data_IF_678642253894
#
_entry.id   IF_678642253894
#
_cell.length_a   1.000
_cell.length_b   1.000
_cell.length_c   1.000
_cell.angle_alpha   90.00
_cell.angle_beta   90.00
_cell.angle_gamma   90.00
#
_symmetry.space_group_name_H-M   'P 1'
#
loop_
_entity.id
_entity.type
_entity.pdbx_description
1 polymer ?
#
# COMPACT_ATOMS: atom_id res chain seq x y z
N UNK A 1 10.07 3.97 -13.51
CA UNK A 1 9.37 5.78 -12.80
C UNK A 1 9.69 4.98 -11.12
N UNK A 2 10.24 6.32 -10.75
CA UNK A 2 10.80 6.05 -9.42
C UNK A 2 9.56 5.53 -8.45
N UNK A 3 9.23 5.13 -7.63
CA UNK A 3 8.20 4.67 -6.54
C UNK A 3 6.69 5.94 -6.59
N UNK A 4 6.00 4.89 -7.66
CA UNK A 4 4.31 4.98 -7.80
C UNK A 4 3.70 5.15 -6.46
N UNK A 5 3.92 4.90 -5.47
CA UNK A 5 3.52 4.71 -4.37
C UNK A 5 3.29 6.01 -3.21
N UNK A 6 4.74 6.08 -3.53
CA UNK A 6 5.24 7.74 -2.40
C UNK A 6 5.01 8.97 -3.23
N UNK A 7 5.39 8.94 -4.21
CA UNK A 7 4.31 9.49 -4.98
C UNK A 7 3.18 10.48 -5.33
N UNK A 8 2.00 9.31 -5.21
CA UNK A 8 0.25 9.04 -5.27
C UNK A 8 0.39 10.16 -3.58
N UNK A 9 0.67 9.22 -2.48
CA UNK A 9 0.51 9.46 -1.28
C UNK A 9 0.85 10.66 -1.07
N UNK A 10 2.41 11.35 -1.18
CA UNK A 10 2.95 12.47 -0.97
C UNK A 10 2.39 13.97 -1.78
N UNK A 11 2.04 13.57 -3.25
CA UNK A 11 1.22 14.63 -3.54
C UNK A 11 -0.32 14.73 -2.77
N UNK A 12 -0.63 13.45 -2.41
CA UNK A 12 -2.18 13.99 -1.56
C UNK A 12 -2.37 14.61 -0.48
N UNK A 13 -1.31 13.92 0.40
CA UNK A 13 -0.63 14.73 1.58
C UNK A 13 -0.59 16.32 1.65
N UNK A 14 0.00 16.53 0.46
CA UNK A 14 0.28 18.11 0.08
C UNK A 14 -0.60 19.23 -0.60
N UNK A 15 -1.56 18.18 -0.86
CA UNK A 15 -3.21 18.61 -1.72
C UNK A 15 -3.98 18.58 -0.54
N UNK A 16 -4.28 18.38 0.54
CA UNK A 16 -4.35 18.53 1.73
C UNK A 16 -4.40 19.39 2.49
N UNK A 17 -2.61 19.12 2.65
CA UNK A 17 -1.68 20.67 3.13
C UNK A 17 -2.34 21.62 2.57
N UNK A 18 -2.07 22.00 1.77
CA UNK A 18 -2.13 23.06 0.72
C UNK A 18 -3.64 23.12 0.76
N UNK A 19 -5.03 22.62 1.14
CA UNK A 19 -7.04 23.01 0.94
C UNK A 19 -6.85 23.19 2.11
N UNK A 20 -6.40 22.87 3.31
CA UNK A 20 -6.80 22.95 4.45
C UNK A 20 -7.07 24.40 5.13
N UNK A 21 -6.06 25.60 4.62
CA UNK A 21 -6.20 26.89 4.83
C UNK A 21 -7.64 27.08 4.48
N UNK A 22 -8.09 27.07 3.09
CA UNK A 22 -8.84 27.33 2.48
C UNK A 22 -10.06 26.74 3.34
N UNK A 23 -10.41 25.58 3.47
CA UNK A 23 -11.09 24.84 4.36
C UNK A 23 -11.46 25.34 5.17
N UNK A 24 -10.41 25.57 5.93
CA UNK A 24 -10.36 26.89 7.24
C UNK A 24 -11.29 27.95 7.41
N UNK A 25 -10.44 29.32 6.23
CA UNK A 25 -11.11 30.19 5.42
C UNK A 25 -12.53 30.02 5.31
N UNK A 26 -13.18 28.97 4.77
CA UNK A 26 -14.66 29.10 3.86
C UNK A 26 -15.31 28.54 5.70
N UNK A 27 -15.30 27.42 6.13
CA UNK A 27 -15.93 27.29 7.58
C UNK A 27 -15.79 28.70 8.65
N UNK A 28 -14.67 29.30 8.68
CA UNK A 28 -14.35 30.62 9.67
C UNK A 28 -15.57 31.40 8.99
N UNK A 29 -15.63 31.76 7.58
CA UNK A 29 -16.98 32.07 6.96
C UNK A 29 -18.42 31.97 7.17
N UNK A 30 -18.52 31.08 7.02
CA UNK A 30 -19.82 30.23 6.94
C UNK A 30 -20.32 29.84 8.57
N UNK A 31 -19.19 29.16 9.35
CA UNK A 31 -19.43 29.09 10.77
C UNK A 31 -18.83 29.65 11.68
N UNK A 32 -18.63 30.04 11.33
CA UNK A 32 -17.11 30.75 12.89
C UNK A 32 -18.37 31.51 13.78
N UNK A 33 -18.61 32.22 13.72
CA UNK A 33 -19.62 33.47 14.01
C UNK A 33 -20.55 32.15 15.15
N UNK A 34 -20.79 30.93 14.59
CA UNK A 34 -22.02 30.03 14.97
C UNK A 34 -21.16 28.91 15.76
N UNK A 35 -20.08 28.83 15.53
CA UNK A 35 -19.69 27.86 16.63
C UNK A 35 -18.59 28.12 17.45
N UNK A 36 -18.52 27.31 18.73
CA UNK A 36 -17.07 27.05 19.25
C UNK A 36 -16.87 25.72 18.82
N UNK A 37 -15.59 25.52 18.76
CA UNK A 37 -14.31 24.63 18.24
C UNK A 37 -13.77 23.65 19.84
N UNK A 38 -15.02 23.26 20.13
CA UNK A 38 -14.34 22.63 21.65
C UNK A 38 -13.07 21.76 21.45
N UNK A 39 -12.79 21.10 20.53
CA UNK A 39 -11.65 20.14 20.09
C UNK A 39 -11.60 19.38 18.90
N UNK A 40 -10.48 19.19 18.52
CA UNK A 40 -9.90 18.49 17.37
C UNK A 40 -9.18 17.26 17.48
N UNK A 41 -9.82 16.17 16.39
CA UNK A 41 -8.45 15.48 16.30
C UNK A 41 -8.33 15.13 14.88
N UNK A 42 -7.27 14.36 14.23
CA UNK A 42 -6.77 13.89 13.55
C UNK A 42 -6.44 12.81 13.23
N UNK A 43 -6.94 11.79 11.90
CA UNK A 43 -7.02 10.29 11.49
C UNK A 43 -6.68 10.40 10.13
N UNK A 44 -6.42 9.01 10.06
CA UNK A 44 -5.67 8.54 8.50
C UNK A 44 -3.90 8.28 8.53
N UNK A 45 -3.66 8.14 7.44
CA UNK A 45 -1.79 7.99 7.49
C UNK A 45 -1.72 9.17 7.63
N UNK A 46 -2.12 10.51 6.89
CA UNK A 46 -1.07 11.86 7.79
C UNK A 46 -1.56 12.13 8.78
N UNK A 47 -2.28 11.80 9.39
CA UNK A 47 -2.56 12.61 10.96
C UNK A 47 -2.15 13.29 11.82
N UNK A 48 -0.43 12.81 11.88
CA UNK A 48 0.48 13.29 12.52
C UNK A 48 1.05 14.93 11.89
N UNK A 49 1.13 14.75 10.59
CA UNK A 49 1.24 16.21 9.76
C UNK A 49 0.28 16.66 9.62
N UNK A 50 -1.27 16.50 9.46
CA UNK A 50 -2.45 17.69 9.59
C UNK A 50 -2.52 17.73 11.01
N UNK A 51 -2.24 16.59 11.95
CA UNK A 51 -2.87 17.44 13.11
C UNK A 51 -1.76 18.18 14.01
N UNK A 52 -0.69 18.26 13.43
CA UNK A 52 0.70 19.37 14.07
C UNK A 52 0.23 20.42 13.17
N UNK A 53 0.13 20.43 11.87
CA UNK A 53 -0.38 21.66 11.27
C UNK A 53 -1.98 22.49 12.10
N UNK A 54 -2.92 21.63 12.60
CA UNK A 54 -4.07 22.20 13.18
C UNK A 54 -3.82 22.47 14.77
N UNK A 55 -2.62 22.10 15.13
CA UNK A 55 -2.33 22.10 16.79
C UNK A 55 -3.69 20.69 17.66
N UNK A 56 -3.99 20.16 16.64
CA UNK A 56 -4.63 19.15 17.08
C UNK A 56 -4.73 18.37 18.18
N UNK A 57 -6.05 17.88 19.31
CA UNK A 57 -5.59 17.88 20.93
C UNK A 57 -5.15 16.31 20.56
N UNK A 58 -5.88 15.83 19.63
CA UNK A 58 -5.57 14.42 19.42
C UNK A 58 -5.14 13.61 18.15
N UNK A 59 -4.10 12.47 17.92
CA UNK A 59 -3.93 12.08 17.06
C UNK A 59 -4.78 10.29 17.38
N UNK A 60 -5.54 10.20 16.00
CA UNK A 60 -6.48 9.06 16.43
C UNK A 60 -5.85 8.15 16.04
N UNK A 61 -5.67 6.83 15.73
CA UNK A 61 -5.55 5.72 14.79
C UNK A 61 -6.45 5.31 14.04
N UNK A 62 -6.22 5.38 12.46
CA UNK A 62 -7.33 5.30 11.38
C UNK A 62 -8.85 4.08 11.48
N UNK A 63 -8.06 2.94 12.58
CA UNK A 63 -8.59 1.89 12.64
C UNK A 63 -9.65 1.79 13.97
N UNK A 64 -9.19 2.41 14.78
CA UNK A 64 -10.12 3.14 16.17
C UNK A 64 -10.88 4.20 15.68
N UNK A 65 -10.56 4.82 14.71
CA UNK A 65 -11.74 5.98 14.03
C UNK A 65 -12.81 5.08 13.41
N UNK A 66 -12.31 4.86 12.25
CA UNK A 66 -13.42 3.96 11.54
C UNK A 66 -14.28 2.97 12.72
N UNK A 67 -13.60 2.29 13.90
CA UNK A 67 -14.59 1.65 14.10
C UNK A 67 -15.83 2.06 14.75
N UNK A 68 -15.18 3.19 16.19
CA UNK A 68 -15.67 4.18 16.71
C UNK A 68 -17.44 4.60 15.80
N UNK A 69 -16.75 5.55 14.70
CA UNK A 69 -17.66 5.50 13.42
C UNK A 69 -18.66 5.53 13.36
N UNK A 70 -17.83 3.70 12.94
CA UNK A 70 -18.97 2.29 12.56
C UNK A 70 -20.08 1.64 13.67
N UNK A 71 -19.69 1.91 14.78
CA UNK A 71 -20.38 2.22 16.24
C UNK A 71 -21.78 2.83 16.65
N UNK A 72 -20.98 3.95 16.52
CA UNK A 72 -22.02 5.39 16.28
C UNK A 72 -22.80 4.62 14.92
N UNK A 73 -22.85 4.50 14.24
CA UNK A 73 -24.58 4.55 13.32
C UNK A 73 -24.89 3.26 13.38
N UNK A 74 -24.24 2.34 14.08
CA UNK A 74 -24.69 0.63 14.06
C UNK A 74 -23.91 0.10 15.21
N UNK A 75 -24.34 -0.14 16.65
CA UNK A 75 -23.73 -0.69 17.36
C UNK A 75 -23.99 -2.20 16.89
N UNK A 76 -24.68 -3.02 16.52
CA UNK A 76 -24.53 -4.32 15.79
C UNK A 76 -23.15 -4.60 14.95
N UNK A 77 -22.82 -3.77 14.46
CA UNK A 77 -21.45 -3.83 13.68
C UNK A 77 -20.73 -4.88 13.99
N UNK A 78 -20.29 -6.04 13.04
CA UNK A 78 -19.47 -6.98 13.07
C UNK A 78 -18.13 -6.99 12.50
N UNK A 79 -18.55 -6.56 11.63
CA UNK A 79 -17.12 -6.45 10.43
C UNK A 79 -17.21 -5.38 9.48
N UNK A 80 -16.07 -4.52 9.30
CA UNK A 80 -16.07 -3.37 8.64
C UNK A 80 -15.17 -3.94 7.17
N UNK A 81 -15.43 -3.81 6.30
CA UNK A 81 -14.28 -3.80 5.19
C UNK A 81 -14.37 -2.28 4.29
N UNK A 82 -13.19 -2.08 4.20
CA UNK A 82 -12.64 -0.82 3.46
C UNK A 82 -11.62 -1.19 2.87
N UNK A 83 -12.40 -0.32 1.60
CA UNK A 83 -11.49 -0.63 0.10
C UNK A 83 -10.92 0.98 0.05
N UNK A 84 -9.90 1.70 0.16
CA UNK A 84 -9.07 3.04 0.20
C UNK A 84 -8.72 2.94 -1.44
N UNK A 85 -7.95 4.18 -1.46
CA UNK A 85 -7.79 4.30 -3.00
C UNK A 85 -6.79 3.25 -2.99
N UNK A 86 -5.58 3.50 -1.88
CA UNK A 86 -4.53 2.80 -2.38
C UNK A 86 -3.65 2.16 -1.10
N UNK A 87 -4.48 1.81 -0.43
CA UNK A 87 -4.69 0.73 0.78
C UNK A 87 -5.94 0.23 0.95
N UNK A 88 -6.70 -1.07 1.51
CA UNK A 88 -7.96 -1.77 1.88
C UNK A 88 -7.38 -2.39 3.59
N UNK A 89 -8.36 -2.21 3.94
CA UNK A 89 -8.60 -2.64 5.74
C UNK A 89 -9.49 -3.42 5.96
N UNK A 90 -9.38 -4.07 6.71
CA UNK A 90 -10.50 -5.29 7.64
C UNK A 90 -10.54 -4.99 9.00
N UNK A 91 -10.95 -4.71 9.50
CA UNK A 91 -11.90 -4.45 10.85
C UNK A 91 -12.52 -5.67 11.43
N UNK A 92 -12.66 -6.62 12.33
CA UNK A 92 -13.54 -6.58 13.44
C UNK A 92 -13.85 -5.97 14.49
N UNK A 93 -14.77 -6.07 14.71
CA UNK A 93 -15.66 -5.31 15.78
C UNK A 93 -16.42 -6.65 16.97
N UNK A 94 -15.68 -6.32 18.02
CA UNK A 94 -16.71 -7.33 19.23
C UNK A 94 -17.00 -6.26 20.54
N UNK A 95 -17.96 -6.89 21.03
CA UNK A 95 -18.40 -5.65 22.17
C UNK A 95 -17.87 -4.36 21.88
N UNK A 96 -18.62 -3.30 20.82
CA UNK A 96 -18.05 -2.15 20.27
C UNK A 96 -16.67 -1.38 20.27
N UNK A 97 -16.32 -3.03 20.21
CA UNK A 97 -14.09 -2.15 20.18
C UNK A 97 -13.79 -3.54 18.78
N UNK A 98 -12.54 -2.81 18.17
CA UNK A 98 -11.71 -3.47 17.54
C UNK A 98 -11.24 -4.78 18.10
N UNK A 99 -11.44 -5.78 17.47
CA UNK A 99 -11.08 -7.08 18.19
C UNK A 99 -9.60 -7.43 17.11
N UNK A 100 -9.72 -7.25 15.92
CA UNK A 100 -8.82 -7.67 15.27
C UNK A 100 -8.98 -7.00 13.75
N UNK A 101 -7.75 -6.87 13.28
CA UNK A 101 -7.85 -6.00 11.67
C UNK A 101 -6.28 -6.64 11.09
N UNK A 102 -6.57 -6.21 9.78
CA UNK A 102 -5.31 -6.41 8.58
C UNK A 102 -6.06 -5.15 7.80
N UNK A 103 -4.17 -5.28 6.96
CA UNK A 103 -4.40 -3.76 5.97
C UNK A 103 -3.38 -4.58 5.14
N UNK A 104 -4.07 -3.73 3.95
CA UNK A 104 -2.96 -4.51 2.38
C UNK A 104 -2.54 -3.12 1.64
N UNK A 105 -1.06 -2.41 2.58
CA UNK A 105 -0.58 -1.54 1.66
C UNK A 105 0.07 -1.34 0.75
N UNK A 106 0.26 -2.63 0.03
CA UNK A 106 0.86 -3.47 -1.03
C UNK A 106 0.94 -3.68 -2.35
N UNK A 107 -0.60 -4.26 -2.27
CA UNK A 107 -1.04 -4.60 -3.84
C UNK A 107 -2.45 -3.53 -3.99
N UNK A 108 -1.85 -3.47 -5.15
CA UNK A 108 -2.55 -2.69 -6.05
C UNK A 108 -4.35 -3.05 -6.16
N UNK A 109 -3.76 -4.46 -6.96
CA UNK A 109 -5.09 -5.23 -6.80
C UNK A 109 -5.98 -5.43 -5.49
N UNK A 110 -7.26 -4.89 -6.10
CA UNK A 110 -8.38 -4.58 -5.00
C UNK A 110 -8.23 -3.20 -4.15
N UNK A 111 -7.91 -2.06 -5.12
CA UNK A 111 -8.37 -0.85 -4.29
C UNK A 111 -8.83 -0.34 -5.29
N UNK A 112 -9.34 1.24 -4.93
CA UNK A 112 -10.30 1.96 -5.84
C UNK A 112 -9.23 2.70 -6.57
N UNK A 113 -7.98 2.80 -6.36
CA UNK A 113 -7.25 3.16 -7.66
C UNK A 113 -6.77 2.20 -8.82
N UNK A 114 -7.22 1.28 -8.56
CA UNK A 114 -7.17 0.09 -9.77
C UNK A 114 -8.17 0.68 -10.37
N UNK A 115 -9.77 1.04 -10.59
CA UNK A 115 -11.08 0.49 -10.81
C UNK A 115 -10.87 1.96 -11.61
N UNK A 116 -10.40 3.00 -10.90
CA UNK A 116 -10.04 4.28 -11.74
C UNK A 116 -9.22 4.36 -12.69
N UNK A 117 -7.81 3.41 -12.83
CA UNK A 117 -7.25 3.50 -14.03
C UNK A 117 -7.83 2.76 -14.90
N UNK A 118 -8.68 1.55 -14.83
CA UNK A 118 -9.25 0.76 -15.53
C UNK A 118 -10.34 1.44 -16.48
N UNK A 119 -11.07 2.40 -15.82
CA UNK A 119 -12.00 3.28 -16.15
C UNK A 119 -12.24 4.05 -16.79
N UNK A 120 -10.52 5.05 -16.47
CA UNK A 120 -9.98 5.57 -17.56
C UNK A 120 -9.33 4.95 -19.11
N UNK A 121 -8.74 3.76 -19.22
CA UNK A 121 -8.10 3.30 -20.03
C UNK A 121 -9.59 2.79 -21.13
N UNK A 122 -10.31 2.29 -20.74
CA UNK A 122 -11.43 2.21 -21.58
C UNK A 122 -12.91 3.51 -21.50
N UNK A 123 -12.00 4.57 -21.18
CA UNK A 123 -12.87 6.34 -21.47
C UNK A 123 -14.18 5.90 -21.15
N UNK A 124 -14.45 5.41 -19.69
CA UNK A 124 -15.57 5.11 -18.77
C UNK A 124 -15.34 6.28 -17.78
N UNK A 125 -16.17 6.91 -17.54
CA UNK A 125 -16.20 7.95 -16.43
C UNK A 125 -16.58 6.88 -14.91
N UNK A 126 -15.82 6.91 -14.01
CA UNK A 126 -15.92 6.08 -12.88
C UNK A 126 -17.00 6.39 -12.13
N UNK A 127 -17.38 7.87 -11.97
CA UNK A 127 -18.97 8.21 -11.71
C UNK A 127 -19.92 8.06 -11.66
N UNK A 128 -20.88 7.33 -12.01
CA UNK A 128 -22.48 6.81 -12.02
C UNK A 128 -22.09 5.91 -13.33
N UNK A 129 -21.31 5.93 -14.43
CA UNK A 129 -21.14 5.32 -15.51
C UNK A 129 -21.10 4.00 -15.77
N UNK A 130 -19.53 3.74 -14.64
CA UNK A 130 -18.99 2.57 -14.76
C UNK A 130 -20.32 1.83 -13.97
N UNK A 131 -20.98 2.67 -12.57
CA UNK A 131 -21.64 1.47 -11.99
C UNK A 131 -22.71 0.42 -12.92
N UNK A 132 -23.89 1.41 -13.66
CA UNK A 132 -24.79 1.41 -14.50
C UNK A 132 -24.09 0.17 -15.59
N UNK A 133 -23.12 0.68 -16.15
CA UNK A 133 -22.28 -0.45 -16.95
C UNK A 133 -22.46 -1.59 -16.66
N UNK A 134 -21.32 -1.68 -15.27
CA UNK A 134 -21.27 -3.03 -14.68
C UNK A 134 -22.66 -3.93 -14.37
N UNK A 135 -23.71 -2.86 -13.95
CA UNK A 135 -25.16 -3.36 -13.31
C UNK A 135 -26.44 -3.99 -14.54
N UNK A 136 -25.69 -3.76 -15.84
CA UNK A 136 -26.57 -3.95 -16.55
C UNK A 136 -26.20 -4.97 -17.25
N UNK A 137 -25.06 -6.16 -16.77
CA UNK A 137 -24.55 -7.17 -17.13
C UNK A 137 -25.53 -8.59 -16.66
N UNK A 138 -25.69 -9.73 -17.68
CA UNK A 138 -26.28 -10.58 -17.28
C UNK A 138 -25.50 -11.78 -17.17
N UNK A 139 -24.02 -11.71 -17.59
CA UNK A 139 -23.01 -12.69 -17.51
C UNK A 139 -22.05 -12.32 -17.40
N UNK A 140 -21.92 -11.42 -16.35
CA UNK A 140 -20.23 -10.91 -15.83
C UNK A 140 -19.30 -11.81 -16.20
N UNK A 141 -17.84 -11.84 -16.68
CA UNK A 141 -16.84 -12.84 -17.03
C UNK A 141 -16.00 -13.04 -15.73
N UNK A 142 -15.48 -14.36 -15.63
CA UNK A 142 -14.69 -14.43 -14.65
C UNK A 142 -13.32 -14.52 -14.84
N UNK A 143 -12.91 -13.42 -14.22
CA UNK A 143 -11.37 -13.02 -14.40
C UNK A 143 -10.58 -13.80 -13.45
N UNK A 144 -9.53 -13.45 -13.66
CA UNK A 144 -8.04 -13.91 -12.35
C UNK A 144 -8.81 -12.63 -11.08
N UNK A 145 -8.36 -13.13 -9.84
CA UNK A 145 -8.34 -12.40 -9.17
C UNK A 145 -7.00 -12.15 -7.77
N UNK A 146 -5.89 -12.16 -8.80
CA UNK A 146 -4.73 -11.96 -8.00
C UNK A 146 -3.56 -10.84 -7.87
N UNK A 147 -3.48 -10.23 -9.08
CA UNK A 147 -2.58 -9.08 -9.36
C UNK A 147 -3.47 -8.31 -10.28
N UNK A 148 -2.96 -7.46 -10.70
CA UNK A 148 -3.64 -5.94 -11.53
C UNK A 148 -2.77 -7.00 -12.89
N UNK A 149 -1.82 -6.79 -13.02
CA UNK A 149 -1.47 -7.44 -14.22
C UNK A 149 -2.09 -8.65 -14.92
N UNK A 150 -2.45 -9.81 -14.36
CA UNK A 150 -3.48 -10.74 -14.69
C UNK A 150 -4.56 -10.53 -15.10
N UNK A 151 -5.25 -9.62 -14.32
CA UNK A 151 -6.27 -9.05 -14.36
C UNK A 151 -6.69 -8.49 -15.71
N UNK A 152 -5.93 -7.54 -15.94
CA UNK A 152 -5.79 -6.46 -17.45
C UNK A 152 -5.38 -7.50 -18.44
N UNK A 153 -4.23 -8.47 -18.18
CA UNK A 153 -4.17 -9.62 -19.22
C UNK A 153 -5.81 -10.29 -19.75
N UNK A 154 -6.61 -10.68 -18.75
CA UNK A 154 -7.81 -11.16 -18.42
C UNK A 154 -8.59 -10.45 -19.58
N UNK A 155 -8.72 -9.20 -19.05
CA UNK A 155 -9.72 -8.44 -19.75
C UNK A 155 -9.36 -8.09 -21.48
N UNK A 156 -8.05 -7.62 -21.57
CA UNK A 156 -7.63 -7.89 -23.10
C UNK A 156 -7.61 -9.00 -23.66
N UNK A 157 -7.31 -9.99 -23.14
CA UNK A 157 -8.08 -11.57 -23.96
C UNK A 157 -9.51 -11.81 -24.27
N UNK A 158 -10.27 -11.51 -23.51
CA UNK A 158 -12.05 -11.34 -23.38
C UNK A 158 -12.32 -10.23 -24.39
N UNK A 159 -11.86 -9.21 -24.11
CA UNK A 159 -11.79 -8.29 -25.04
C UNK A 159 -11.82 -8.65 -26.90
N UNK A 160 -10.92 -9.49 -27.01
CA UNK A 160 -10.22 -9.83 -28.43
C UNK A 160 -11.46 -10.88 -28.86
N UNK A 161 -11.80 -11.99 -27.57
CA UNK A 161 -12.68 -12.74 -27.86
C UNK A 161 -14.07 -12.10 -28.22
N UNK A 162 -14.56 -10.97 -28.10
CA UNK A 162 -15.53 -10.37 -28.70
C UNK A 162 -16.66 -10.13 -27.32
N UNK A 163 -16.22 -10.62 -26.26
CA UNK A 163 -16.81 -10.33 -24.81
C UNK A 163 -17.52 -8.93 -24.70
N UNK A 164 -18.94 -8.47 -24.16
CA UNK A 164 -19.27 -7.05 -24.23
C UNK A 164 -18.05 -6.45 -22.99
N UNK A 165 -18.31 -5.48 -23.31
CA UNK A 165 -17.90 -4.28 -22.52
C UNK A 165 -18.35 -4.32 -21.14
N UNK A 166 -19.50 -4.29 -20.77
CA UNK A 166 -20.53 -4.90 -19.89
C UNK A 166 -20.29 -5.77 -19.11
N UNK A 167 -20.09 -7.40 -19.65
CA UNK A 167 -19.64 -8.01 -18.79
C UNK A 167 -18.26 -8.42 -18.25
N UNK A 168 -17.29 -7.40 -19.15
CA UNK A 168 -15.94 -7.90 -18.49
C UNK A 168 -16.03 -6.44 -17.35
N UNK A 169 -16.91 -5.46 -17.23
CA UNK A 169 -16.65 -4.53 -16.33
C UNK A 169 -17.32 -4.70 -15.00
N UNK A 170 -18.40 -5.51 -15.39
CA UNK A 170 -19.10 -6.82 -13.96
C UNK A 170 -18.03 -7.22 -13.66
N UNK A 171 -17.12 -8.34 -14.17
CA UNK A 171 -16.88 -9.26 -14.05
C UNK A 171 -15.48 -8.35 -13.02
N UNK A 172 -15.11 -7.64 -13.72
CA UNK A 172 -14.04 -6.62 -12.47
C UNK A 172 -14.04 -6.22 -11.22
N UNK A 173 -15.54 -5.84 -10.74
CA UNK A 173 -16.20 -5.85 -10.11
C UNK A 173 -15.79 -6.86 -9.07
N UNK A 174 -16.51 -8.04 -9.72
CA UNK A 174 -16.25 -9.29 -8.88
C UNK A 174 -14.41 -9.98 -8.76
N UNK A 175 -13.30 -9.51 -9.55
CA UNK A 175 -12.72 -10.03 -9.37
C UNK A 175 -11.84 -9.25 -8.02
N UNK A 176 -12.52 -7.47 -7.85
CA UNK A 176 -12.10 -6.84 -6.66
C UNK A 176 -12.40 -7.31 -5.38
N UNK A 177 -13.74 -7.72 -5.78
CA UNK A 177 -14.65 -7.96 -3.94
C UNK A 177 -13.55 -9.73 -4.05
N UNK A 178 -13.27 -10.47 -4.93
CA UNK A 178 -12.28 -11.84 -4.27
C UNK A 178 -10.70 -11.14 -4.56
N UNK A 179 -10.17 -10.60 -5.07
CA UNK A 179 -9.20 -10.28 -4.73
C UNK A 179 -9.50 -9.45 -2.81
N UNK A 180 -10.13 -8.87 -2.75
CA UNK A 180 -10.27 -8.26 -1.18
C UNK A 180 -10.09 -9.45 -0.09
N UNK A 181 -11.18 -10.06 -0.40
CA UNK A 181 -11.67 -11.57 0.42
C UNK A 181 -10.35 -12.41 0.49
N UNK A 182 -9.69 -12.25 -1.04
CA UNK A 182 -8.76 -13.70 -0.65
C UNK A 182 -7.27 -13.12 0.16
N UNK A 183 -6.71 -11.65 -0.23
CA UNK A 183 -5.84 -10.76 0.02
C UNK A 183 -5.35 -10.28 1.46
N UNK A 184 -6.49 -9.30 1.95
CA UNK A 184 -7.00 -9.04 3.02
C UNK A 184 -7.76 -9.69 4.23
N UNK A 185 -8.91 -9.85 4.01
CA UNK A 185 -9.69 -10.90 4.24
C UNK A 185 -9.13 -12.08 5.01
N UNK A 186 -8.67 -12.68 3.96
CA UNK A 186 -7.96 -14.60 4.33
C UNK A 186 -9.03 -15.03 5.05
N UNK A 187 -8.16 -16.24 6.03
CA UNK A 187 -9.18 -16.87 6.87
C UNK A 187 -10.16 -16.50 7.91
N UNK A 188 -9.92 -14.84 8.24
CA UNK A 188 -10.49 -14.46 9.03
C UNK A 188 -12.13 -14.18 9.45
N UNK A 189 -12.50 -14.23 10.45
CA UNK A 189 -14.16 -14.35 10.91
C UNK A 189 -14.71 -13.27 10.04
N UNK A 190 -15.71 -13.35 9.14
CA UNK A 190 -16.72 -12.41 8.71
C UNK A 190 -18.15 -12.30 9.68
N UNK A 191 -18.26 -11.68 10.22
CA UNK A 191 -19.32 -11.14 11.15
C UNK A 191 -20.88 -11.22 10.75
N UNK A 192 -21.99 -11.11 11.17
CA UNK A 192 -23.01 -11.20 10.69
C UNK A 192 -23.43 -9.33 9.93
N UNK A 193 -22.74 -8.59 10.57
CA UNK A 193 -23.77 -7.10 10.36
C UNK A 193 -22.06 -6.50 9.64
N UNK A 194 -22.47 -6.38 8.24
CA UNK A 194 -21.41 -6.15 7.61
C UNK A 194 -21.64 -4.69 7.24
N UNK A 195 -20.18 -3.78 7.26
CA UNK A 195 -20.61 -2.39 7.25
C UNK A 195 -19.02 -2.25 6.13
N UNK A 196 -19.42 -1.51 5.35
CA UNK A 196 -18.67 -1.35 3.64
C UNK A 196 -18.50 0.35 3.60
N UNK A 197 -17.04 0.59 2.97
CA UNK A 197 -16.43 2.09 3.47
C UNK A 197 -15.51 1.84 2.22
N UNK A 198 -15.22 3.22 2.23
CA UNK A 198 -14.00 3.59 1.07
C UNK A 198 -14.63 3.74 -0.46
N UNK A 199 -13.87 4.70 -0.82
CA UNK A 199 -14.00 5.12 -2.71
C UNK A 199 -15.09 4.13 -2.77
N UNK A 200 -14.72 2.61 -3.38
CA UNK A 200 -15.16 1.80 -4.19
C UNK A 200 -16.60 1.32 -3.67
N UNK A 201 -17.33 1.70 -2.72
CA UNK A 201 -18.55 1.53 -1.76
C UNK A 201 -19.58 2.78 -2.24
N UNK A 202 -18.79 3.33 -3.09
CA UNK A 202 -19.85 4.86 -3.81
C UNK A 202 -20.31 3.83 -5.03
N UNK A 203 -19.29 2.62 -5.90
CA UNK A 203 -20.02 1.93 -7.02
C UNK A 203 -20.75 0.81 -6.49
N UNK A 204 -22.11 1.00 -6.93
CA UNK A 204 -23.06 0.19 -6.28
C UNK A 204 -23.48 -1.05 -7.28
N UNK A 205 -22.16 -1.64 -8.04
CA UNK A 205 -21.97 -2.52 -8.94
C UNK A 205 -20.91 -3.54 -8.18
N UNK A 206 -19.90 -2.73 -7.29
CA UNK A 206 -18.79 -3.06 -6.54
C UNK A 206 -19.62 -3.92 -4.96
N UNK A 207 -20.54 -3.00 -4.36
CA UNK A 207 -21.51 -3.45 -3.50
C UNK A 207 -22.38 -4.63 -3.85
N UNK A 208 -22.88 -4.67 -4.74
CA UNK A 208 -23.49 -6.06 -5.13
C UNK A 208 -22.88 -7.20 -5.68
N UNK A 209 -21.67 -7.00 -5.88
CA UNK A 209 -20.80 -8.27 -6.10
C UNK A 209 -20.10 -8.48 -5.03
N UNK A 210 -20.18 -7.63 -3.86
CA UNK A 210 -19.99 -8.28 -2.42
C UNK A 210 -21.07 -9.04 -1.78
N UNK A 211 -22.24 -8.18 -2.34
CA UNK A 211 -23.53 -9.20 -1.52
C UNK A 211 -23.21 -10.08 -1.85
N UNK A 212 -23.60 -10.27 -3.11
CA UNK A 212 -23.37 -12.06 -4.22
C UNK A 212 -22.90 -12.72 -3.91
N UNK A 213 -21.08 -12.38 -3.63
CA UNK A 213 -20.20 -13.28 -3.37
C UNK A 213 -20.35 -13.94 -1.93
N UNK A 214 -20.89 -13.00 -0.78
CA UNK A 214 -21.27 -13.05 0.98
C UNK A 214 -22.62 -13.86 0.69
N UNK A 215 -23.56 -14.01 0.11
CA UNK A 215 -24.58 -14.23 0.26
C UNK A 215 -25.54 -13.31 1.25
N UNK A 216 -24.93 -12.03 1.60
CA UNK A 216 -25.51 -11.03 2.94
C UNK A 216 -25.44 -9.48 2.50
N UNK A 217 -26.18 -8.79 2.91
CA UNK A 217 -26.24 -7.34 2.99
C UNK A 217 -24.85 -6.56 3.19
N UNK A 218 -25.02 -5.68 2.53
CA UNK A 218 -23.93 -4.06 2.84
C UNK A 218 -24.39 -3.11 3.75
N UNK A 219 -24.27 -2.75 5.08
CA UNK A 219 -24.37 -1.41 5.47
C UNK A 219 -23.56 -0.69 4.92
N UNK A 220 -24.07 0.23 4.14
CA UNK A 220 -23.32 1.52 3.48
C UNK A 220 -23.88 2.64 3.49
N UNK A 221 -22.98 3.38 4.80
CA UNK A 221 -23.54 5.01 5.36
C UNK A 221 -22.83 5.69 4.10
N UNK A 222 -24.15 6.55 4.32
CA UNK A 222 -24.23 8.07 3.89
C UNK A 222 -23.21 8.29 3.26
N UNK A 223 -22.16 8.76 4.19
CA UNK A 223 -21.03 9.89 4.73
C UNK A 223 -20.12 9.00 4.93
N UNK A 224 -19.68 7.86 4.24
CA UNK A 224 -18.90 6.78 4.66
C UNK A 224 -17.40 7.57 4.51
N UNK A 225 -17.06 8.11 3.54
CA UNK A 225 -16.33 8.57 2.77
C UNK A 225 -15.13 9.53 4.09
N UNK A 226 -15.84 10.14 4.92
CA UNK A 226 -15.85 11.00 6.19
C UNK A 226 -16.08 10.02 7.42
N UNK A 227 -16.25 9.42 7.47
CA UNK A 227 -16.38 8.20 8.81
C UNK A 227 -15.39 7.97 9.94
N UNK A 228 -13.87 8.11 9.24
CA UNK A 228 -12.89 7.93 9.92
C UNK A 228 -13.12 9.51 10.49
N UNK A 229 -13.28 10.51 9.56
CA UNK A 229 -12.91 11.67 10.71
C UNK A 229 -13.85 11.81 11.78
N UNK A 230 -15.71 11.02 11.31
CA UNK A 230 -16.56 11.60 12.00
C UNK A 230 -16.16 10.52 13.47
N UNK A 231 -16.07 8.93 13.53
CA UNK A 231 -15.32 8.70 14.49
C UNK A 231 -14.44 9.58 15.37
N UNK A 232 -13.19 9.79 14.62
CA UNK A 232 -12.37 10.74 15.68
C UNK A 232 -12.62 11.72 16.25
N UNK A 233 -13.93 12.88 15.47
CA UNK A 233 -14.53 13.89 16.42
C UNK A 233 -15.50 13.28 18.05
N UNK A 234 -16.12 12.23 17.57
CA UNK A 234 -16.69 11.69 18.78
C UNK A 234 -15.45 11.13 20.45
N UNK A 235 -14.48 10.74 19.30
CA UNK A 235 -13.49 10.29 20.49
C UNK A 235 -12.30 11.59 21.22
N UNK A 236 -12.72 12.35 20.37
CA UNK A 236 -11.92 13.87 20.69
C UNK A 236 -13.58 14.56 21.91
N UNK A 237 -14.63 14.71 21.86
CA UNK A 237 -15.99 14.92 22.71
C UNK A 237 -15.86 14.05 23.56
N UNK A 238 -15.54 12.86 24.04
CA UNK A 238 -15.41 11.16 24.70
C UNK A 238 -14.32 11.47 25.85
N UNK A 239 -13.00 12.08 25.39
CA UNK A 239 -12.19 12.72 26.25
C UNK A 239 -12.06 13.58 26.81
N UNK A 240 -12.57 14.70 26.44
CA UNK A 240 -13.21 15.97 26.62
C UNK A 240 -14.04 15.94 28.07
N UNK A 241 -15.22 15.17 27.91
CA UNK A 241 -16.32 14.93 28.89
C UNK A 241 -15.61 14.34 29.88
N UNK A 242 -14.33 13.90 29.97
CA UNK A 242 -13.21 13.15 30.67
C UNK A 242 -12.52 14.37 31.71
N UNK A 243 -12.07 15.42 31.03
CA UNK A 243 -10.76 16.45 31.01
C UNK A 243 -11.54 17.81 31.09
N UNK A 244 -11.29 18.54 32.23
CA UNK A 244 -11.99 19.91 32.07
C UNK A 244 -10.72 21.08 31.27
N UNK A 245 -9.83 20.38 30.19
CA UNK A 245 -8.40 21.12 29.71
C UNK A 245 -9.05 21.80 27.98
N UNK A 246 -8.97 23.41 28.03
CA UNK A 246 -9.05 24.09 26.74
C UNK A 246 -8.36 23.52 25.77
N UNK A 247 -8.85 23.93 24.69
CA UNK A 247 -8.48 23.07 23.29
C UNK A 247 -6.87 23.53 22.89
N UNK A 248 -6.04 22.94 22.36
CA UNK A 248 -4.89 23.74 21.71
C UNK A 248 -5.30 24.22 20.03
N UNK A 249 -6.06 23.92 19.92
CA UNK A 249 -6.88 24.28 18.38
C UNK A 249 -6.58 25.65 18.26
N UNK A 250 -5.49 26.32 17.07
CA UNK A 250 -5.38 27.76 17.17
C UNK A 250 -6.33 28.58 16.80
N UNK A 251 -7.49 27.84 16.03
CA UNK A 251 -8.79 28.49 15.71
C UNK A 251 -8.78 28.49 14.07
N UNK A 252 -9.89 28.58 13.33
CA UNK A 252 -9.75 28.35 11.52
C UNK A 252 -9.04 29.74 11.07
N UNK A 253 -9.27 31.56 12.19
CA UNK A 253 -8.78 32.05 11.23
C UNK A 253 -7.07 32.14 10.91
N UNK A 254 -6.33 31.27 12.27
CA UNK A 254 -4.60 31.29 12.51
C UNK A 254 -4.74 30.14 11.48
N UNK A 255 -5.24 29.14 11.15
CA UNK A 255 -4.94 27.77 10.52
C UNK A 255 -5.20 28.09 8.75
N UNK A 256 -6.44 29.77 8.57
CA UNK A 256 -6.47 29.96 7.40
C UNK A 256 -4.80 30.82 7.01
N UNK A 257 -4.16 31.31 7.72
CA UNK A 257 -3.24 32.38 7.53
C UNK A 257 -1.79 31.85 7.83
N UNK A 258 -1.94 29.87 8.47
CA UNK A 258 -0.94 29.40 8.64
C UNK A 258 0.09 29.04 7.17
N UNK A 259 1.59 29.63 7.52
CA UNK A 259 2.04 29.57 5.97
C UNK A 259 2.62 28.11 5.97
N UNK A 260 2.30 27.14 5.75
CA UNK A 260 2.99 26.06 5.16
C UNK A 260 4.45 26.12 4.45
N UNK A 261 5.29 25.79 5.63
CA UNK A 261 7.05 25.21 4.62
C UNK A 261 7.55 24.31 4.63
N UNK A 262 7.85 23.38 3.72
CA UNK A 262 8.98 21.87 3.98
C UNK A 262 9.87 22.04 2.85
N UNK A 263 10.74 21.50 3.66
CA UNK A 263 12.02 20.93 2.75
C UNK A 263 12.14 19.44 2.62
N UNK A 264 12.74 18.96 1.30
CA UNK A 264 13.07 17.42 0.52
C UNK A 264 14.06 17.17 1.39
N UNK A 265 14.55 16.15 2.05
CA UNK A 265 15.72 15.47 1.53
C UNK A 265 15.15 13.51 1.71
N UNK A 266 16.74 13.56 0.99
CA UNK A 266 16.86 11.91 0.77
C UNK A 266 17.22 11.20 2.38
N UNK A 267 16.44 10.42 2.34
CA UNK A 267 16.66 9.71 4.19
C UNK A 267 17.81 8.80 3.83
N UNK A 268 18.62 9.43 5.02
CA UNK A 268 19.90 8.89 4.91
C UNK A 268 20.13 8.29 6.79
N UNK A 269 19.00 8.08 7.19
CA UNK A 269 19.19 7.72 9.01
C UNK A 269 19.88 6.26 9.12
N UNK A 270 19.40 5.66 8.39
CA UNK A 270 20.30 4.37 8.19
C UNK A 270 21.31 3.96 7.03
N UNK A 271 22.82 4.26 7.71
CA UNK A 271 24.05 4.07 6.06
C UNK A 271 23.65 2.61 5.36
N UNK A 272 22.83 1.52 5.92
CA UNK A 272 23.05 0.68 5.37
C UNK A 272 21.93 0.59 4.58
N UNK A 273 20.89 1.35 4.64
CA UNK A 273 19.59 1.38 3.52
C UNK A 273 19.70 2.20 2.53
N UNK A 274 18.86 1.29 1.30
CA UNK A 274 18.83 1.83 -0.27
C UNK A 274 17.83 2.00 -0.60
N UNK A 275 16.66 2.28 0.36
CA UNK A 275 15.79 2.58 -0.53
C UNK A 275 15.94 4.51 -0.75
N UNK A 276 16.97 5.02 -0.49
CA UNK A 276 16.81 6.07 -0.73
C UNK A 276 15.43 7.34 -0.68
N UNK A 277 14.85 6.94 0.17
CA UNK A 277 13.47 7.52 0.87
C UNK A 277 13.46 9.17 0.44
N UNK A 278 12.46 9.56 -0.45
CA UNK A 278 12.28 11.08 -0.32
C UNK A 278 11.36 11.83 0.73
N UNK A 279 11.84 12.39 1.60
CA UNK A 279 11.24 12.48 2.83
C UNK A 279 10.83 14.01 2.77
N UNK A 280 9.52 14.33 2.92
CA UNK A 280 9.24 15.80 3.32
C UNK A 280 9.39 16.53 4.88
N UNK A 281 9.89 17.10 5.18
CA UNK A 281 10.20 17.77 6.68
C UNK A 281 9.04 18.85 6.55
N UNK A 282 8.03 19.03 6.84
CA UNK A 282 6.98 20.19 7.09
C UNK A 282 7.14 21.20 8.49
N UNK A 283 6.88 21.57 8.41
CA UNK A 283 7.13 23.31 9.33
C UNK A 283 6.43 23.72 9.20
N UNK A 284 5.54 23.91 10.50
CA UNK A 284 3.78 24.86 10.99
C UNK A 284 4.34 25.47 11.98
N UNK A 285 5.14 26.81 12.03
CA UNK A 285 5.51 27.61 13.30
C UNK A 285 5.96 26.93 14.29
N UNK A 286 7.17 25.97 13.88
CA UNK A 286 8.19 25.70 14.82
C UNK A 286 7.98 24.35 15.33
N UNK A 287 6.52 23.76 14.99
CA UNK A 287 6.05 22.24 14.61
C UNK A 287 6.77 21.47 13.88
N UNK A 288 7.41 20.76 13.68
CA UNK A 288 8.12 20.05 12.77
C UNK A 288 7.36 18.55 12.87
N UNK A 289 7.16 18.19 11.10
CA UNK A 289 6.93 16.46 11.01
C UNK A 289 7.22 16.21 9.57
N UNK A 290 7.54 15.21 9.89
CA UNK A 290 8.12 14.27 9.08
C UNK A 290 7.66 13.66 8.16
N UNK A 291 7.08 13.58 6.82
CA UNK A 291 6.46 12.52 5.54
C UNK A 291 7.35 11.64 4.98
N UNK A 292 6.56 10.58 4.67
CA UNK A 292 7.09 9.71 3.81
C UNK A 292 8.24 9.29 4.08
N UNK A 293 9.16 8.02 3.99
CA UNK A 293 9.80 6.64 4.29
C UNK A 293 9.09 5.22 4.07
N UNK A 294 9.54 4.72 3.47
CA UNK A 294 8.68 2.94 3.27
C UNK A 294 8.43 2.31 4.66
N UNK A 295 9.89 2.08 5.41
CA UNK A 295 10.04 1.57 6.89
C UNK A 295 9.32 2.18 7.72
N UNK A 296 8.42 3.24 7.58
CA UNK A 296 6.93 3.23 8.58
C UNK A 296 8.25 4.23 9.95
N UNK A 297 9.12 4.31 9.73
CA UNK A 297 10.25 4.95 10.80
C UNK A 297 9.09 6.33 10.88
N UNK A 298 9.19 7.28 10.18
CA UNK A 298 8.74 8.47 10.80
C UNK A 298 6.87 8.50 10.90
N UNK A 299 6.29 7.58 10.82
CA UNK A 299 4.99 7.60 10.94
C UNK A 299 4.49 7.22 12.48
N UNK A 300 5.82 6.23 13.27
CA UNK A 300 5.98 6.25 14.29
C UNK A 300 6.77 7.21 15.27
N UNK A 301 7.21 8.02 14.96
CA UNK A 301 8.08 9.05 15.67
C UNK A 301 7.22 9.73 16.41
N UNK A 302 7.28 9.21 17.76
CA UNK A 302 6.23 10.11 19.04
C UNK A 302 6.09 9.05 19.73
N UNK A 303 5.97 7.43 19.43
CA UNK A 303 6.02 6.36 20.56
C UNK A 303 7.37 6.38 21.15
N UNK A 304 6.96 6.37 22.46
CA UNK A 304 7.93 5.85 23.18
C UNK A 304 8.31 4.11 23.18
N UNK A 305 8.05 3.31 22.42
CA UNK A 305 8.00 2.20 22.04
C UNK A 305 8.71 1.91 22.09
N UNK A 306 10.07 0.66 22.93
CA UNK A 306 11.17 0.89 22.81
C UNK A 306 11.86 0.30 21.50
N UNK A 307 13.28 -0.10 20.88
CA UNK A 307 13.82 -0.53 19.87
C UNK A 307 13.21 -1.58 19.48
N UNK A 308 12.21 -1.60 18.65
CA UNK A 308 11.70 -3.46 17.82
C UNK A 308 12.88 -3.92 17.20
N UNK A 309 12.95 -5.30 17.50
CA UNK A 309 13.75 -6.10 16.60
C UNK A 309 13.98 -5.84 15.14
N UNK A 310 14.99 -5.48 14.70
CA UNK A 310 15.01 -5.14 13.41
C UNK A 310 15.19 -6.47 12.91
N UNK A 311 14.21 -7.04 12.19
CA UNK A 311 14.48 -8.51 11.57
C UNK A 311 15.15 -8.34 10.37
N UNK A 312 15.06 -7.03 9.55
CA UNK A 312 15.83 -7.09 8.41
C UNK A 312 17.20 -7.09 8.47
N UNK A 313 17.93 -6.45 9.73
CA UNK A 313 19.44 -6.95 10.00
C UNK A 313 20.03 -7.85 10.45
N UNK A 314 18.58 -8.39 11.20
CA UNK A 314 18.94 -10.43 11.44
C UNK A 314 19.35 -11.15 10.35
N UNK A 315 18.43 -10.80 9.66
CA UNK A 315 18.20 -11.54 8.44
C UNK A 315 19.69 -11.41 7.54
N UNK A 316 20.04 -10.14 7.67
CA UNK A 316 21.34 -9.76 7.14
C UNK A 316 22.49 -10.29 7.57
N UNK A 317 22.74 -10.25 8.90
CA UNK A 317 23.66 -11.13 9.24
C UNK A 317 23.63 -12.47 9.64
N UNK A 318 22.27 -12.90 9.77
CA UNK A 318 22.37 -14.32 9.01
C UNK A 318 22.80 -14.88 7.74
N UNK A 319 21.88 -14.58 6.52
CA UNK A 319 22.53 -14.32 5.25
C UNK A 319 24.16 -13.84 5.13
N UNK A 320 24.92 -13.10 5.76
CA UNK A 320 26.14 -12.46 5.49
C UNK A 320 27.52 -13.75 5.65
N UNK A 321 26.73 -14.33 7.29
CA UNK A 321 27.54 -15.61 7.88
C UNK A 321 27.17 -16.51 7.19
N UNK A 322 26.11 -17.16 6.40
CA UNK A 322 26.28 -17.90 4.97
C UNK A 322 26.40 -18.04 3.98
N UNK A 323 27.34 -16.87 3.53
CA UNK A 323 27.76 -16.11 2.18
C UNK A 323 28.50 -15.75 2.29
N UNK A 324 29.08 -15.33 3.39
CA UNK A 324 31.34 -14.94 3.73
C UNK A 324 32.08 -16.22 3.04
N UNK A 325 32.76 -15.44 2.23
CA UNK A 325 33.93 -16.01 1.35
C UNK A 325 32.93 -17.49 0.26
N UNK A 326 32.01 -17.20 0.24
CA UNK A 326 31.39 -17.96 -1.26
C UNK A 326 30.44 -17.52 -2.12
N UNK A 327 29.95 -15.76 -1.84
CA UNK A 327 29.19 -15.39 -3.32
C UNK A 327 29.96 -13.92 -2.73
N UNK A 328 30.26 -13.43 -3.80
CA UNK A 328 30.70 -12.49 -4.52
C UNK A 328 29.52 -10.99 -4.61
N UNK A 329 29.99 -9.99 -4.82
CA UNK A 329 28.86 -8.68 -5.26
C UNK A 329 29.33 -8.43 -6.46
N UNK A 330 28.76 -8.06 -7.88
CA UNK A 330 29.11 -7.09 -8.79
C UNK A 330 29.27 -6.41 -8.55
N UNK A 331 30.68 -5.83 -8.81
CA UNK A 331 31.00 -4.20 -8.24
C UNK A 331 30.87 -3.42 -9.82
N UNK A 332 31.17 -2.47 -10.61
CA UNK A 332 32.16 -2.20 -11.71
C UNK A 332 32.79 -2.61 -12.83
N UNK A 333 33.51 -3.46 -12.14
CA UNK A 333 34.07 -4.51 -14.01
C UNK A 333 33.82 -5.37 -13.42
N UNK A 334 33.63 -6.46 -14.78
CA UNK A 334 33.33 -7.84 -15.09
C UNK A 334 34.37 -8.64 -14.23
N UNK A 335 33.17 -9.88 -13.56
CA UNK A 335 33.95 -10.79 -12.55
C UNK A 335 33.89 -12.35 -13.33
N UNK A 336 34.47 -12.69 -14.26
CA UNK A 336 34.54 -14.20 -14.99
C UNK A 336 34.81 -14.92 -13.95
N UNK A 337 35.86 -14.69 -13.27
CA UNK A 337 36.44 -15.44 -12.45
C UNK A 337 37.06 -14.91 -10.79
N UNK A 338 36.97 -15.89 -9.78
CA UNK A 338 37.35 -15.46 -8.71
C UNK A 338 38.41 -16.95 -7.89
N UNK A 339 39.42 -17.05 -7.29
CA UNK A 339 39.86 -17.22 -7.02
C UNK A 339 40.22 -19.04 -7.97
N UNK A 340 40.21 -18.54 -8.68
CA UNK A 340 40.28 -19.75 -10.05
C UNK A 340 39.49 -20.15 -10.62
N UNK A 341 38.04 -19.98 -9.59
CA UNK A 341 36.80 -20.64 -9.79
C UNK A 341 35.76 -19.99 -11.20
N UNK A 342 35.29 -20.40 -11.65
CA UNK A 342 34.54 -20.05 -13.14
C UNK A 342 33.21 -19.08 -12.17
N UNK A 343 32.36 -18.12 -12.68
CA UNK A 343 31.58 -17.04 -11.83
C UNK A 343 30.36 -17.88 -12.40
N UNK A 344 28.85 -17.56 -11.56
CA UNK A 344 28.00 -17.92 -11.76
C UNK A 344 27.34 -16.68 -11.04
N UNK A 345 26.73 -15.83 -12.48
CA UNK A 345 25.73 -14.33 -11.70
C UNK A 345 24.17 -15.04 -11.38
N UNK A 346 23.25 -14.21 -10.67
CA UNK A 346 22.44 -14.34 -10.31
C UNK A 346 21.83 -13.09 -9.58
N UNK A 347 20.37 -12.17 -9.62
CA UNK A 347 19.92 -11.03 -9.61
C UNK A 347 19.89 -11.34 -8.07
N UNK A 348 20.16 -10.05 -7.23
CA UNK A 348 19.25 -9.81 -6.11
C UNK A 348 18.03 -8.87 -6.28
N UNK A 349 17.10 -9.56 -6.75
CA UNK A 349 15.68 -9.42 -6.97
C UNK A 349 14.50 -10.23 -6.22
N UNK A 350 13.99 -10.26 -6.27
CA UNK A 350 12.78 -11.39 -6.10
C UNK A 350 12.69 -12.64 -5.33
N UNK A 351 12.79 -13.77 -5.94
CA UNK A 351 13.40 -15.32 -5.27
C UNK A 351 14.80 -14.98 -4.47
N UNK A 352 15.96 -14.13 -5.57
CA UNK A 352 17.07 -14.07 -5.52
C UNK A 352 17.27 -13.50 -3.61
N UNK A 353 16.71 -13.14 -3.03
CA UNK A 353 16.62 -12.58 -1.69
C UNK A 353 16.41 -14.33 -0.81
N UNK A 354 15.71 -14.79 -1.44
CA UNK A 354 15.43 -16.08 -0.37
C UNK A 354 16.15 -17.45 -0.34
N UNK A 355 16.69 -17.20 -1.86
CA UNK A 355 17.27 -18.23 -1.98
C UNK A 355 18.76 -18.74 -2.19
N UNK A 356 19.51 -17.78 -2.29
CA UNK A 356 20.64 -16.54 -2.91
C UNK A 356 21.75 -17.56 -1.73
N UNK A 357 21.53 -18.06 0.11
CA UNK A 357 22.15 -18.55 0.72
C UNK A 357 22.31 -20.47 -0.29
N UNK A 358 21.19 -20.77 -0.15
CA UNK A 358 21.03 -22.02 -1.09
C UNK A 358 21.96 -22.20 -2.39
N UNK A 359 22.02 -21.35 -2.92
CA UNK A 359 22.69 -21.44 -4.42
C UNK A 359 24.03 -20.74 -4.03
N UNK A 360 24.44 -19.83 -3.31
CA UNK A 360 25.98 -20.05 -2.76
C UNK A 360 26.90 -20.94 -2.07
N UNK A 361 25.81 -21.84 -1.20
CA UNK A 361 26.55 -23.26 -0.80
C UNK A 361 26.81 -24.33 -1.91
N UNK A 362 25.33 -23.89 -3.12
CA UNK A 362 25.48 -25.16 -4.36
C UNK A 362 26.69 -25.12 -5.06
N UNK A 363 26.87 -23.75 -5.70
CA UNK A 363 27.87 -23.35 -6.77
C UNK A 363 29.17 -23.31 -6.02
N UNK A 364 29.51 -22.79 -5.12
CA UNK A 364 30.63 -23.48 -3.91
C UNK A 364 31.39 -24.71 -4.40
N UNK A 365 30.26 -25.87 -3.46
CA UNK A 365 30.33 -27.30 -3.99
C UNK A 365 30.90 -27.63 -5.06
N UNK A 366 30.42 -27.01 -6.49
CA UNK A 366 30.39 -27.63 -7.82
C UNK A 366 31.90 -26.88 -7.84
N UNK A 367 32.50 -25.76 -7.09
CA UNK A 367 34.00 -25.27 -7.66
C UNK A 367 33.62 -23.70 -8.53
N UNK A 368 31.98 -23.81 -8.27
CA UNK A 368 31.96 -21.84 -8.81
C UNK A 368 31.66 -21.20 -7.88
N UNK A 369 31.71 -19.83 -8.32
CA UNK A 369 31.92 -18.53 -7.41
C UNK A 369 30.26 -17.97 -7.78
N UNK A 370 29.84 -18.26 -6.82
CA UNK A 370 28.21 -17.25 -6.81
C UNK A 370 28.26 -16.15 -7.32
N UNK A 371 27.64 -15.33 -8.12
CA UNK A 371 28.12 -13.18 -7.80
C UNK A 371 26.23 -12.70 -8.17
N UNK A 372 26.20 -11.94 -6.52
CA UNK A 372 25.07 -10.74 -6.92
C UNK A 372 25.36 -9.92 -7.38
N UNK A 373 24.03 -9.05 -7.89
CA UNK A 373 24.22 -7.88 -8.58
C UNK A 373 24.51 -6.90 -7.06
N UNK A 374 24.82 -5.56 -7.16
CA UNK A 374 24.73 -4.80 -6.29
C UNK A 374 22.79 -4.17 -5.88
N UNK A 375 22.94 -3.77 -4.77
CA UNK A 375 21.75 -3.54 -3.95
C UNK A 375 21.34 -2.51 -5.22
N UNK A 376 19.76 -2.12 -5.34
CA UNK A 376 19.13 -2.38 -6.40
C UNK A 376 18.97 -0.13 -6.43
N UNK A 377 19.49 0.17 -7.57
CA UNK A 377 19.72 1.19 -7.61
C UNK A 377 18.84 2.02 -9.07
N UNK A 378 18.45 2.97 -8.77
CA UNK A 378 17.82 4.21 -9.75
C UNK A 378 18.35 3.65 -11.42
N UNK A 379 19.84 3.41 -11.55
CA UNK A 379 20.03 2.77 -12.88
C UNK A 379 19.56 1.58 -13.25
N UNK A 380 19.53 0.50 -12.59
CA UNK A 380 19.06 -0.99 -12.30
C UNK A 380 17.66 -0.99 -12.54
N UNK A 381 16.76 0.14 -11.87
CA UNK A 381 15.51 0.46 -12.23
C UNK A 381 15.26 0.92 -13.37
N UNK A 382 15.67 1.90 -14.44
CA UNK A 382 15.47 2.56 -15.41
C UNK A 382 15.87 1.83 -16.37
N UNK A 383 17.18 1.14 -16.89
CA UNK A 383 17.27 -0.56 -17.51
C UNK A 383 16.27 -1.27 -16.93
N UNK A 384 15.92 -2.03 -16.33
CA UNK A 384 15.02 -3.06 -16.29
C UNK A 384 13.54 -2.38 -16.52
N UNK A 385 13.05 -1.24 -16.70
CA UNK A 385 11.94 -0.79 -17.14
C UNK A 385 12.38 -0.60 -18.74
N UNK A 386 13.39 -0.02 -19.33
CA UNK A 386 13.45 0.15 -20.58
C UNK A 386 13.72 -1.13 -21.38
N UNK A 387 14.20 -1.80 -20.88
CA UNK A 387 14.25 -3.85 -21.69
C UNK A 387 13.15 -4.65 -21.22
N UNK A 388 12.01 -3.88 -20.98
CA UNK A 388 11.05 -4.59 -20.40
C UNK A 388 10.43 -4.64 -21.92
N UNK A 389 10.06 -5.62 -22.56
CA UNK A 389 8.72 -5.86 -23.73
C UNK A 389 7.67 -5.86 -23.64
N UNK A 390 7.36 -6.60 -22.54
CA UNK A 390 6.17 -7.10 -21.92
C UNK A 390 5.50 -6.36 -20.93
N UNK A 391 4.22 -6.27 -20.94
CA UNK A 391 3.64 -5.51 -19.51
C UNK A 391 3.91 -6.20 -18.08
N UNK A 392 4.63 -6.05 -17.98
CA UNK A 392 5.42 -6.62 -16.59
C UNK A 392 5.00 -6.31 -15.35
N UNK A 393 4.28 -6.30 -13.89
CA UNK A 393 4.50 -5.61 -12.69
C UNK A 393 6.42 -5.19 -12.48
N UNK A 394 6.62 -3.75 -11.98
CA UNK A 394 7.41 -3.47 -11.21
C UNK A 394 8.77 -4.14 -10.75
N UNK A 395 8.53 -4.62 -9.66
CA UNK A 395 9.05 -5.89 -9.09
C UNK A 395 9.98 -6.82 -10.49
N UNK A 396 9.24 -6.93 -11.08
CA UNK A 396 9.88 -8.30 -12.78
C UNK A 396 10.98 -7.76 -12.99
N UNK A 397 10.04 -6.06 -13.61
CA UNK A 397 10.89 -5.06 -14.36
C UNK A 397 12.32 -4.71 -13.48
N UNK A 398 12.51 -4.80 -12.67
CA UNK A 398 13.63 -4.20 -11.31
C UNK A 398 14.29 -5.84 -11.57
N UNK A 399 14.26 -6.98 -11.31
CA UNK A 399 14.61 -8.11 -11.85
C UNK A 399 15.34 -8.04 -13.12
N UNK A 400 15.05 -7.27 -13.66
CA UNK A 400 15.61 -7.78 -15.82
C UNK A 400 16.35 -6.98 -15.82
N UNK A 401 16.62 -5.57 -15.17
CA UNK A 401 17.62 -4.87 -14.80
C UNK A 401 18.80 -5.07 -14.43
N UNK A 402 18.27 -5.97 -13.05
CA UNK A 402 19.48 -7.06 -12.14
C UNK A 402 19.92 -7.37 -13.58
N UNK A 403 19.77 -8.48 -14.29
CA UNK A 403 20.37 -9.45 -15.20
C UNK A 403 21.07 -8.76 -16.06
N UNK A 404 20.66 -7.76 -17.13
CA UNK A 404 21.19 -6.76 -17.94
C UNK A 404 22.42 -6.40 -16.82
N UNK A 405 22.67 -6.17 -15.75
CA UNK A 405 23.94 -5.73 -15.11
C UNK A 405 24.94 -7.00 -15.41
N UNK A 406 24.46 -8.03 -14.79
CA UNK A 406 25.24 -9.55 -14.85
C UNK A 406 25.71 -9.65 -16.34
N UNK A 407 24.62 -9.62 -17.61
CA UNK A 407 25.05 -9.92 -18.48
C UNK A 407 25.82 -9.40 -19.23
N UNK A 408 26.82 -10.48 -19.67
CA UNK A 408 28.58 -9.92 -20.27
C UNK A 408 29.73 -9.75 -19.02
N UNK A 409 28.83 -9.62 -17.62
CA UNK A 409 29.83 -9.58 -16.96
C UNK A 409 30.10 -10.70 -15.45
N UNK A 410 29.65 -11.72 -15.94
CA UNK A 410 29.76 -13.06 -15.19
C UNK A 410 30.05 -14.26 -16.39
N UNK A 411 30.83 -15.07 -16.31
CA UNK A 411 30.87 -16.10 -16.87
C UNK A 411 30.04 -16.89 -17.14
N UNK A 412 28.90 -17.34 -16.23
CA UNK A 412 27.94 -18.26 -16.51
C UNK A 412 26.56 -17.14 -16.26
N UNK A 413 25.25 -17.11 -16.15
CA UNK A 413 24.30 -16.38 -15.70
C UNK A 413 23.22 -17.70 -15.40
N UNK A 414 22.52 -17.17 -14.21
CA UNK A 414 21.87 -18.50 -13.40
C UNK A 414 20.16 -17.51 -13.11
N UNK A 415 19.30 -18.03 -14.37
CA UNK A 415 17.89 -17.72 -13.91
C UNK A 415 17.09 -19.01 -13.84
N UNK A 416 17.03 -19.58 -12.21
CA UNK A 416 15.99 -20.60 -12.18
C UNK A 416 14.88 -20.26 -12.54
N UNK A 417 14.06 -21.04 -12.68
CA UNK A 417 12.73 -21.36 -12.93
C UNK A 417 12.04 -21.86 -11.49
N UNK A 418 11.69 -21.05 -10.49
CA UNK A 418 10.98 -22.03 -9.62
C UNK A 418 9.50 -21.43 -9.63
N UNK A 419 8.58 -23.10 -9.14
CA UNK A 419 7.30 -23.22 -9.57
C UNK A 419 6.77 -23.57 -8.24
N UNK A 420 7.09 -24.10 -7.29
CA UNK A 420 6.49 -24.18 -6.06
C UNK A 420 7.54 -24.84 -5.18
N UNK A 421 7.16 -24.17 -3.69
CA UNK A 421 7.85 -24.83 -2.43
C UNK A 421 6.98 -24.79 -1.01
N UNK A 422 7.46 -26.07 -0.47
CA UNK A 422 6.60 -26.20 0.38
C UNK A 422 6.25 -24.76 1.41
N UNK A 423 5.45 -24.35 1.95
CA UNK A 423 5.40 -23.60 3.13
C UNK A 423 4.74 -24.30 4.24
N UNK A 424 4.65 -23.36 5.16
CA UNK A 424 3.87 -24.22 6.72
C UNK A 424 2.89 -24.33 6.99
N UNK A 425 1.83 -23.96 5.42
CA UNK A 425 0.12 -24.20 5.02
C UNK A 425 -0.12 -25.22 3.75
N UNK A 426 1.09 -25.76 3.95
CA UNK A 426 1.48 -26.81 2.44
C UNK A 426 2.02 -26.31 0.86
N UNK A 427 1.15 -26.24 0.32
CA UNK A 427 2.25 -25.94 -1.62
C UNK A 427 2.10 -24.24 -1.55
N UNK A 428 3.18 -24.00 -1.99
CA UNK A 428 3.27 -22.33 -2.42
C UNK A 428 3.91 -22.62 -3.50
N UNK A 429 3.47 -21.30 -4.23
CA UNK A 429 3.33 -21.35 -6.05
C UNK A 429 4.27 -19.83 -5.70
N UNK A 430 4.93 -20.09 -6.67
CA UNK A 430 5.44 -18.68 -6.84
C UNK A 430 4.86 -17.63 -8.30
N UNK A 431 5.23 -16.31 -8.34
CA UNK A 431 4.50 -16.15 -9.48
C UNK A 431 4.70 -16.35 -11.05
N UNK A 432 4.17 -16.63 -11.50
CA UNK A 432 4.43 -17.14 -13.20
C UNK A 432 5.26 -16.45 -13.84
N UNK A 433 4.74 -14.70 -13.52
CA UNK A 433 6.07 -13.91 -13.87
C UNK A 433 7.71 -14.02 -13.72
N UNK A 434 7.64 -15.02 -12.41
CA UNK A 434 9.01 -15.00 -12.26
C UNK A 434 9.62 -16.40 -13.09
N UNK A 435 8.76 -17.17 -13.50
CA UNK A 435 9.06 -18.75 -13.75
C UNK A 435 9.58 -18.58 -15.26
N UNK A 436 9.52 -17.91 -15.72
CA UNK A 436 9.91 -17.72 -17.29
C UNK A 436 11.31 -17.24 -17.67
#
# INVERSE_FOLDING_TARGET
MPGLSDTAATNKLFEVLVGTPQLAQSLNIDLGPLIDISGVAATGSGRKVVGAFLNADLDVDEITAHARGAVEIDPDVETIFEIGGQDSKYISISNTHPLDFDMNKVCAAGTGSFLHDLANRYGINIVDEFQRIALSSENPVRLADRCTVFIESDLEAYHQKGISKTDLIAGLCYAIVYNYLNRVVGKRKIGKKLMFLGGPSLNKAVVAAFENVLGRELLVPRHREVLGAYGAAIIAQEKRHNRSVATRFMGLDAVANDKMHYIEKTCRTNTGCTNQCKLKIYDFSGRKRIWGGECGRYESAGDNKGIKENYFEQWQKIWQTHTEGICETLEKKPLMEVDGRPTVGMQRALYGFQTSVLWADFFDRLGFRLVLTRPTDSRISSHGTEIMEGETCYPVKISHGHIRELAGNVKFLFIPSIINMKTPQGSGYYCPMIQS
#
